data_IF_218090922189
#
_entry.id   IF_218090922189
#
_cell.length_a   1.000
_cell.length_b   1.000
_cell.length_c   1.000
_cell.angle_alpha   90.00
_cell.angle_beta   90.00
_cell.angle_gamma   90.00
#
_symmetry.space_group_name_H-M   'P 1'
#
loop_
_entity.id
_entity.type
_entity.pdbx_description
1 polymer ?
#
# COMPACT_ATOMS: atom_id res chain seq x y z
N UNK A 1 -4.90 1.66 -10.71
CA UNK A 1 -5.79 1.35 -9.66
C UNK A 1 -6.18 0.11 -10.32
N UNK A 2 -6.82 -0.45 -11.19
CA UNK A 2 -7.49 -1.56 -11.21
C UNK A 2 -6.37 -2.87 -11.25
N UNK A 3 -5.43 -2.81 -11.83
CA UNK A 3 -4.20 -3.43 -11.98
C UNK A 3 -3.38 -4.23 -10.88
N UNK A 4 -3.39 -3.04 -9.53
CA UNK A 4 -2.53 -3.22 -8.45
C UNK A 4 -3.77 -3.29 -7.14
N UNK A 5 -4.52 -2.73 -7.26
CA UNK A 5 -5.57 -2.75 -6.21
C UNK A 5 -7.09 -3.56 -5.59
N UNK A 6 -7.07 -3.86 -7.71
CA UNK A 6 -8.46 -4.41 -7.65
C UNK A 6 -9.73 -3.82 -7.92
N UNK A 7 -9.61 -2.69 -8.09
CA UNK A 7 -10.41 -1.39 -8.19
C UNK A 7 -11.73 -0.63 -9.27
N UNK A 8 -12.48 -0.81 -9.31
CA UNK A 8 -13.23 -0.56 -10.69
C UNK A 8 -13.90 1.13 -10.20
N UNK A 9 -14.44 1.48 -11.69
CA UNK A 9 -15.19 2.81 -11.42
C UNK A 9 -16.48 2.64 -10.31
N UNK A 10 -16.46 3.33 -9.44
CA UNK A 10 -17.50 3.36 -8.22
C UNK A 10 -17.25 2.69 -6.96
N UNK A 11 -15.85 1.86 -7.38
CA UNK A 11 -15.46 1.24 -5.44
C UNK A 11 -14.69 2.60 -5.19
N UNK A 12 -15.07 2.32 -3.37
CA UNK A 12 -14.30 3.38 -2.58
C UNK A 12 -12.77 3.08 -2.39
N UNK A 13 -11.79 3.78 -2.43
CA UNK A 13 -10.58 3.18 -2.02
C UNK A 13 -10.08 4.47 -1.05
N UNK A 14 -9.29 3.72 -0.02
CA UNK A 14 -9.15 5.19 1.11
C UNK A 14 -7.19 4.84 1.36
N UNK A 15 -6.26 5.88 0.67
CA UNK A 15 -5.08 6.01 1.21
C UNK A 15 -5.20 6.72 2.43
N UNK A 16 -4.93 6.25 3.50
CA UNK A 16 -5.07 6.89 4.73
C UNK A 16 -3.49 7.26 4.96
N UNK A 17 -3.31 8.43 4.86
CA UNK A 17 -1.54 8.96 4.80
C UNK A 17 -1.76 10.22 4.26
N UNK A 18 -0.81 11.05 4.58
CA UNK A 18 -0.56 12.85 4.79
C UNK A 18 -0.72 12.93 3.27
N UNK A 19 -2.02 13.85 3.33
CA UNK A 19 -1.54 14.38 1.83
C UNK A 19 -0.54 15.79 1.20
N UNK A 20 -0.07 15.89 2.33
CA UNK A 20 1.57 16.53 2.13
C UNK A 20 2.77 16.17 1.34
N UNK A 21 2.37 14.76 1.30
CA UNK A 21 3.59 13.91 0.73
C UNK A 21 2.81 13.65 -1.02
N UNK A 22 3.85 12.90 -1.78
CA UNK A 22 3.76 12.38 -3.19
C UNK A 22 2.58 11.49 -3.11
N UNK A 23 2.23 10.94 -2.09
CA UNK A 23 1.10 9.48 -1.74
C UNK A 23 -0.43 10.37 -1.73
N UNK A 24 -0.21 11.56 -1.24
CA UNK A 24 -1.18 12.77 -1.35
C UNK A 24 -1.91 13.23 -3.20
N UNK A 25 -1.12 13.34 -3.38
CA UNK A 25 -1.22 13.00 -4.64
C UNK A 25 -1.65 12.20 -5.62
N UNK A 26 -0.31 10.87 -5.80
CA UNK A 26 -0.93 9.62 -6.44
C UNK A 26 -1.84 9.13 -6.17
N UNK A 27 -1.94 9.01 -4.51
CA UNK A 27 -2.51 7.76 -4.30
C UNK A 27 -4.30 8.44 -3.45
N UNK A 28 -4.16 9.00 -2.92
CA UNK A 28 -5.38 10.10 -2.78
C UNK A 28 -5.96 11.00 -3.40
N UNK A 29 -5.22 11.69 -4.10
CA UNK A 29 -6.75 12.74 -5.32
C UNK A 29 -6.54 12.02 -6.50
N UNK A 30 -5.21 11.83 -7.25
CA UNK A 30 -4.90 11.94 -8.82
C UNK A 30 -5.49 10.50 -9.28
N UNK A 31 -5.01 9.36 -9.20
CA UNK A 31 -4.96 8.08 -9.32
C UNK A 31 -6.19 6.93 -8.96
N UNK A 32 -7.28 7.49 -8.05
CA UNK A 32 -8.55 7.36 -7.57
C UNK A 32 -9.55 8.22 -8.07
N UNK A 33 -9.74 9.41 -8.35
CA UNK A 33 -10.50 9.99 -9.25
C UNK A 33 -10.05 9.63 -10.87
N UNK A 34 -9.23 9.70 -11.50
CA UNK A 34 -8.90 9.08 -12.87
C UNK A 34 -9.47 7.56 -12.82
N UNK A 35 -9.09 7.05 -12.03
CA UNK A 35 -9.91 5.77 -12.72
C UNK A 35 -11.61 5.49 -12.05
N UNK A 36 -11.92 6.54 -12.11
CA UNK A 36 -13.30 6.44 -11.27
C UNK A 36 -13.88 6.57 -9.90
N UNK A 37 -13.15 6.18 -9.08
CA UNK A 37 -13.40 5.66 -7.85
C UNK A 37 -13.60 6.82 -7.24
N UNK A 38 -14.49 6.69 -5.93
CA UNK A 38 -14.43 7.44 -5.03
C UNK A 38 -13.39 7.01 -3.87
N UNK A 39 -13.31 8.52 -3.37
CA UNK A 39 -11.80 8.39 -2.40
C UNK A 39 -12.25 8.97 -1.37
N UNK A 40 -11.47 8.63 -0.19
CA UNK A 40 -11.49 9.37 1.35
C UNK A 40 -10.37 9.95 1.55
N UNK A 41 -10.52 11.06 2.00
CA UNK A 41 -10.14 12.29 2.37
C UNK A 41 -10.37 12.13 4.18
N UNK A 42 -9.39 11.84 4.71
CA UNK A 42 -9.48 12.10 6.25
C UNK A 42 -8.43 12.70 6.92
N UNK A 43 -9.12 13.56 7.83
CA UNK A 43 -8.78 14.31 8.72
C UNK A 43 -8.95 13.41 10.01
N UNK A 44 -7.75 12.71 9.99
CA UNK A 44 -7.33 12.27 11.81
C UNK A 44 -6.13 11.56 11.72
N UNK A 45 -6.25 10.62 13.45
CA UNK A 45 -5.13 9.38 13.46
C UNK A 45 -5.62 8.43 13.30
N UNK A 46 -4.37 7.16 13.31
CA UNK A 46 -5.25 6.02 13.44
C UNK A 46 -6.01 5.48 14.56
N UNK A 47 -5.23 6.01 15.79
CA UNK A 47 -5.67 6.05 17.28
C UNK A 47 -5.87 7.92 17.64
N UNK A 48 -6.67 7.63 18.67
CA UNK A 48 -7.05 8.91 19.63
C UNK A 48 -7.90 9.83 18.67
N UNK A 49 -8.77 9.53 17.70
CA UNK A 49 -9.46 10.50 16.86
C UNK A 49 -10.84 9.42 16.36
N UNK A 50 -12.01 9.35 17.65
CA UNK A 50 -11.46 9.66 19.60
C UNK A 50 -10.68 8.45 19.91
N UNK A 51 -10.78 7.21 19.16
CA UNK A 51 -9.77 5.88 19.75
C UNK A 51 -9.28 4.99 18.42
N UNK A 52 -9.11 3.74 18.63
CA UNK A 52 -8.44 2.70 17.85
C UNK A 52 -9.73 2.59 16.60
N UNK A 53 -11.01 2.84 17.05
CA UNK A 53 -11.64 2.39 15.84
C UNK A 53 -12.20 3.14 14.94
N UNK A 54 -11.13 4.31 14.70
CA UNK A 54 -11.57 4.72 13.62
C UNK A 54 -11.74 4.66 12.50
N UNK A 55 -10.36 3.69 12.04
CA UNK A 55 -10.38 3.26 10.58
C UNK A 55 -12.18 2.19 10.05
N UNK A 56 -11.92 1.44 11.10
CA UNK A 56 -13.25 0.78 11.04
C UNK A 56 -14.39 1.37 11.11
N UNK A 57 -14.43 2.20 11.60
CA UNK A 57 -15.61 3.18 11.26
C UNK A 57 -15.96 4.21 9.64
N UNK A 58 -14.87 4.49 9.24
CA UNK A 58 -14.79 4.74 8.09
C UNK A 58 -15.22 4.09 6.98
N UNK A 59 -14.66 3.09 7.06
CA UNK A 59 -14.51 1.44 6.22
C UNK A 59 -15.65 1.37 6.66
N UNK A 60 -16.51 0.80 7.48
CA UNK A 60 -18.03 0.74 7.58
C UNK A 60 -18.63 2.06 7.14
N UNK A 61 -18.54 3.11 7.29
CA UNK A 61 -19.91 4.26 6.48
C UNK A 61 -19.66 4.51 5.25
N UNK A 62 -18.16 4.55 4.94
CA UNK A 62 -17.99 4.60 3.22
C UNK A 62 -18.11 3.60 2.69
N UNK A 63 -18.22 2.26 2.94
CA UNK A 63 -18.12 0.52 2.21
C UNK A 63 -16.64 0.88 1.63
N UNK A 64 -15.52 1.64 2.20
CA UNK A 64 -13.97 1.22 1.58
C UNK A 64 -13.97 0.27 1.05
N UNK A 65 -13.64 -0.13 -0.03
CA UNK A 65 -13.00 -1.85 -0.52
C UNK A 65 -11.71 -1.99 -0.51
N UNK A 66 -10.48 -1.24 -0.55
CA UNK A 66 -9.22 -1.07 -0.32
C UNK A 66 -8.67 -0.06 0.38
N UNK A 67 -8.29 -0.27 1.54
CA UNK A 67 -7.17 0.54 2.57
C UNK A 67 -5.72 0.37 2.31
N UNK A 68 -5.64 1.35 2.10
CA UNK A 68 -3.64 1.66 2.05
C UNK A 68 -3.37 2.33 3.14
N UNK A 69 -2.33 1.89 3.65
CA UNK A 69 -1.81 3.06 5.02
C UNK A 69 -0.33 2.34 4.93
N UNK A 70 0.42 2.86 6.33
CA UNK A 70 1.68 2.96 6.69
C UNK A 70 1.58 1.55 8.05
N UNK A 71 2.67 0.41 8.23
CA UNK A 71 2.55 -0.34 8.95
C UNK A 71 3.26 0.34 9.91
N UNK A 72 3.17 1.67 10.55
CA UNK A 72 3.15 2.50 11.99
C UNK A 72 1.94 2.26 12.05
N UNK A 73 0.77 2.95 11.18
CA UNK A 73 -0.75 2.87 11.60
C UNK A 73 -1.31 1.69 12.26
N UNK A 74 -1.13 0.65 11.30
CA UNK A 74 -1.35 -0.56 12.09
C UNK A 74 -0.32 -1.14 13.12
N UNK A 75 0.84 -0.90 13.19
CA UNK A 75 1.39 -1.06 15.10
C UNK A 75 0.77 -0.04 15.95
N UNK A 76 0.64 0.63 15.67
CA UNK A 76 0.12 1.40 16.87
C UNK A 76 -1.71 1.38 16.80
N UNK A 77 -2.65 1.06 15.96
CA UNK A 77 -3.93 0.21 15.96
C UNK A 77 -3.16 -0.79 17.20
N UNK A 78 -2.82 -1.90 16.84
CA UNK A 78 -2.67 -3.45 17.74
C UNK A 78 -2.06 -2.77 19.16
N UNK A 79 -1.02 -1.86 19.18
CA UNK A 79 -0.92 -1.36 20.35
C UNK A 79 -2.06 -1.32 20.90
N UNK A 80 -3.17 -0.35 20.83
CA UNK A 80 -3.95 0.41 21.42
C UNK A 80 -5.28 -0.54 21.32
N UNK A 81 -5.25 -1.69 20.65
CA UNK A 81 -6.44 -2.46 20.47
C UNK A 81 -5.90 -3.94 19.86
N UNK A 82 -4.99 -4.69 20.82
CA UNK A 82 -4.55 -5.72 20.36
C UNK A 82 -5.57 -6.78 19.87
N UNK A 83 -6.72 -6.85 20.48
CA UNK A 83 -7.53 -8.18 20.70
C UNK A 83 -8.92 -7.42 19.70
N UNK A 84 -8.94 -6.69 19.17
CA UNK A 84 -9.53 -5.80 18.26
C UNK A 84 -10.91 -6.02 18.35
N UNK A 85 -11.53 -5.35 19.99
CA UNK A 85 -12.40 -4.82 20.17
C UNK A 85 -13.24 -3.95 19.89
N UNK A 86 -12.64 -2.87 19.21
CA UNK A 86 -12.93 -1.28 18.78
C UNK A 86 -13.75 -2.51 17.10
N UNK A 87 -12.21 -2.98 16.30
CA UNK A 87 -13.23 -3.79 15.05
C UNK A 87 -14.29 -4.50 14.94
N UNK A 88 -14.52 -5.34 15.91
CA UNK A 88 -15.87 -6.08 16.24
C UNK A 88 -16.76 -5.17 16.10
N UNK A 89 -16.57 -4.10 16.77
CA UNK A 89 -18.24 -3.18 16.99
C UNK A 89 -18.46 -2.88 15.13
N UNK A 90 -17.67 -3.02 14.33
CA UNK A 90 -18.23 -2.32 13.05
C UNK A 90 -17.68 -2.82 11.64
N UNK A 91 -18.97 -3.29 10.90
CA UNK A 91 -19.17 -3.62 9.56
C UNK A 91 -18.05 -3.53 8.37
N UNK A 92 -16.73 -4.28 8.86
CA UNK A 92 -15.51 -4.34 7.64
C UNK A 92 -15.96 -5.30 6.56
N UNK A 93 -17.01 -5.59 6.34
CA UNK A 93 -17.54 -6.79 5.34
C UNK A 93 -16.71 -6.40 3.38
N UNK A 94 -16.93 -4.54 3.32
CA UNK A 94 -16.65 -4.46 2.13
C UNK A 94 -15.30 -4.38 2.44
N UNK A 95 -14.37 -4.23 3.05
CA UNK A 95 -12.64 -4.46 3.00
C UNK A 95 -12.31 -5.98 2.14
N UNK A 96 -12.08 -5.86 1.16
CA UNK A 96 -11.41 -6.68 0.16
C UNK A 96 -9.94 -6.77 0.61
N UNK A 97 -9.10 -5.81 0.56
CA UNK A 97 -7.53 -5.57 0.50
C UNK A 97 -6.76 -4.49 1.45
N UNK A 98 -5.38 -4.61 2.28
CA UNK A 98 -5.13 -4.15 3.05
C UNK A 98 -3.87 -3.84 2.48
N UNK A 99 -3.33 -2.80 1.92
CA UNK A 99 -1.93 -2.41 1.70
C UNK A 99 -1.27 -1.24 2.34
N UNK A 100 0.44 -2.18 2.28
CA UNK A 100 1.54 -1.18 3.38
C UNK A 100 2.36 -0.66 2.84
N UNK A 101 2.59 0.53 2.90
CA UNK A 101 3.70 0.78 2.12
C UNK A 101 4.63 2.27 3.20
N UNK A 102 5.87 2.58 2.65
CA UNK A 102 6.15 3.40 3.76
C UNK A 102 7.75 2.68 4.40
N UNK A 103 7.47 1.61 5.01
CA UNK A 103 7.88 0.99 5.49
C UNK A 103 8.38 0.36 5.31
N UNK A 104 9.12 -1.11 5.89
CA UNK A 104 8.98 -2.62 5.78
C UNK A 104 8.27 -3.20 6.74
N UNK A 105 6.93 -3.91 6.10
CA UNK A 105 6.16 -4.08 7.05
C UNK A 105 6.09 -5.49 7.53
N UNK A 106 6.47 -5.41 9.17
CA UNK A 106 7.15 -6.96 9.87
C UNK A 106 6.06 -7.49 10.12
N UNK A 107 6.11 -8.84 10.03
CA UNK A 107 5.65 -9.90 9.82
C UNK A 107 4.44 -10.21 10.68
N UNK A 108 4.72 -9.79 12.09
CA UNK A 108 4.07 -9.83 13.17
C UNK A 108 2.80 -8.93 13.09
N UNK A 109 3.11 -7.69 12.29
CA UNK A 109 1.84 -6.58 12.63
C UNK A 109 1.11 -7.55 11.01
N UNK A 110 1.66 -7.74 10.12
CA UNK A 110 0.73 -8.47 9.17
C UNK A 110 0.31 -9.59 9.11
N UNK A 111 0.88 -10.29 10.04
CA UNK A 111 -0.42 -11.43 10.32
C UNK A 111 -1.19 -11.56 11.26
N UNK A 112 -0.91 -10.26 12.90
CA UNK A 112 -2.04 -9.89 13.30
C UNK A 112 -3.20 -9.22 12.82
N UNK A 113 -2.38 -8.45 11.14
CA UNK A 113 -4.00 -7.56 10.59
C UNK A 113 -4.92 -8.80 9.29
N UNK A 114 -3.78 -9.97 9.09
CA UNK A 114 -5.09 -10.36 8.37
C UNK A 114 -5.63 -11.41 9.15
N UNK A 115 -5.28 -11.79 10.48
CA UNK A 115 -6.42 -12.88 11.44
C UNK A 115 -7.03 -11.57 12.20
N UNK A 116 -7.25 -10.49 11.90
CA UNK A 116 -8.04 -9.52 12.17
C UNK A 116 -9.19 -8.89 11.20
N UNK A 117 -8.84 -8.79 10.30
CA UNK A 117 -9.61 -8.07 9.05
C UNK A 117 -10.23 -9.55 8.19
N UNK A 118 -9.39 -10.40 8.25
CA UNK A 118 -9.79 -11.61 7.15
C UNK A 118 -9.64 -11.32 6.17
N UNK A 119 -8.88 -10.33 5.53
CA UNK A 119 -8.13 -10.27 4.10
C UNK A 119 -7.03 -10.09 4.37
N UNK A 120 -6.29 -10.45 2.75
CA UNK A 120 -4.87 -10.33 2.34
C UNK A 120 -4.43 -9.40 2.58
N UNK A 121 -3.18 -8.91 3.60
CA UNK A 121 -2.72 -7.53 4.04
C UNK A 121 -1.33 -7.62 2.86
N UNK A 122 -1.23 -6.89 2.08
CA UNK A 122 0.06 -6.80 0.67
C UNK A 122 1.12 -5.42 1.16
N UNK A 123 2.22 -6.11 1.53
CA UNK A 123 3.23 -4.88 1.36
C UNK A 123 3.66 -4.60 -0.27
N UNK A 124 3.55 -3.44 -0.30
CA UNK A 124 4.37 -2.67 -1.50
C UNK A 124 5.20 -1.83 -1.60
N UNK A 125 6.47 -1.86 -2.58
CA UNK A 125 7.12 -0.85 -2.41
C UNK A 125 7.27 0.20 -3.80
N UNK A 126 7.48 1.45 -3.59
CA UNK A 126 7.55 2.52 -4.03
C UNK A 126 8.33 3.69 -3.44
N UNK A 127 8.39 4.98 -4.31
CA UNK A 127 9.82 6.02 -3.74
C UNK A 127 8.75 7.45 -4.78
N UNK A 128 8.92 8.42 -3.78
CA UNK A 128 8.70 9.68 -4.79
C UNK A 128 8.62 10.04 -5.52
N UNK A 129 10.27 9.39 -6.31
CA UNK A 129 10.79 9.41 -7.53
C UNK A 129 9.61 8.75 -8.10
N UNK A 130 9.18 7.29 -8.34
CA UNK A 130 8.17 6.63 -9.00
C UNK A 130 6.89 7.17 -9.10
N UNK A 131 6.46 7.65 -8.09
CA UNK A 131 5.49 7.95 -7.84
C UNK A 131 3.75 7.22 -7.67
N UNK A 132 4.66 5.69 -8.21
CA UNK A 132 3.90 4.58 -8.23
C UNK A 132 4.27 3.37 -7.84
N UNK A 133 3.24 2.08 -7.90
CA UNK A 133 4.23 0.74 -7.11
C UNK A 133 5.10 0.35 -7.84
N UNK A 134 6.83 0.00 -7.73
CA UNK A 134 7.94 -0.77 -8.49
C UNK A 134 7.49 -2.13 -8.35
N UNK A 135 7.32 -2.34 -6.78
CA UNK A 135 7.04 -4.12 -6.95
C UNK A 135 5.75 -3.89 -5.64
N UNK A 136 4.73 -5.13 -5.61
CA UNK A 136 3.37 -5.49 -5.19
C UNK A 136 2.89 -6.65 -5.55
N UNK A 137 1.88 -7.10 -4.88
CA UNK A 137 0.85 -8.37 -5.83
C UNK A 137 -0.36 -7.34 -6.03
N UNK A 138 -0.26 -8.22 -7.65
CA UNK A 138 -1.22 -7.48 -8.64
C UNK A 138 -2.18 -7.85 -8.68
N UNK A 139 -3.34 -7.96 -7.30
CA UNK A 139 -3.94 -8.90 -7.22
C UNK A 139 -5.56 -8.17 -8.13
N UNK A 140 -5.88 -7.49 -9.02
CA UNK A 140 -6.66 -7.12 -9.80
C UNK A 140 -5.95 -7.86 -11.21
N UNK A 141 -4.92 -8.23 -11.50
CA UNK A 141 -4.20 -9.43 -12.22
C UNK A 141 -4.60 -10.68 -11.96
N UNK A 142 -3.74 -11.06 -10.82
CA UNK A 142 -3.60 -12.72 -10.42
C UNK A 142 -3.57 -12.28 -9.03
N UNK A 143 -4.22 -12.73 -7.99
CA UNK A 143 -3.87 -12.80 -6.35
C UNK A 143 -2.99 -14.17 -6.58
N UNK A 144 -1.56 -13.48 -6.02
CA UNK A 144 -0.46 -14.15 -5.52
C UNK A 144 0.25 -14.89 -4.07
N UNK A 145 0.83 -15.66 -3.23
CA UNK A 145 0.82 -15.91 -2.65
C UNK A 145 1.60 -14.95 -1.40
N UNK A 146 0.67 -13.99 -0.55
CA UNK A 146 1.66 -13.10 0.24
C UNK A 146 2.66 -13.85 0.85
N UNK A 147 3.67 -13.19 0.75
CA UNK A 147 5.34 -13.38 1.30
C UNK A 147 5.31 -12.48 2.14
N UNK A 148 5.62 -12.57 3.69
CA UNK A 148 5.70 -11.49 4.31
C UNK A 148 7.35 -11.12 4.56
N UNK A 149 7.32 -9.88 4.85
CA UNK A 149 8.01 -8.86 4.95
C UNK A 149 8.88 -8.88 3.29
N UNK A 150 8.07 -9.04 2.19
CA UNK A 150 8.09 -8.96 0.74
C UNK A 150 7.65 -8.47 -0.07
N UNK A 151 7.88 -7.49 -0.67
CA UNK A 151 6.76 -6.71 -1.76
C UNK A 151 6.53 -7.46 -2.86
N UNK A 152 6.47 -8.58 -3.30
CA UNK A 152 5.96 -9.27 -4.30
C UNK A 152 6.86 -9.44 -5.27
N UNK A 153 6.04 -9.21 -6.71
CA UNK A 153 6.64 -9.03 -7.84
C UNK A 153 6.87 -7.25 -8.56
N UNK A 154 7.59 -7.56 -9.70
CA UNK A 154 7.89 -6.16 -10.17
C UNK A 154 6.17 -5.54 -10.72
N UNK A 155 6.17 -4.70 -10.74
CA UNK A 155 4.60 -4.16 -11.78
C UNK A 155 5.28 -3.95 -12.68
N UNK A 156 3.93 -3.96 -13.67
CA UNK A 156 3.57 -3.85 -15.48
C UNK A 156 4.97 -2.72 -15.73
N UNK A 157 5.65 -2.36 -16.46
CA UNK A 157 6.83 -1.82 -16.95
C UNK A 157 7.97 -1.17 -16.11
N UNK A 158 8.02 -2.13 -14.79
CA UNK A 158 9.64 -2.48 -13.91
C UNK A 158 9.92 -3.86 -14.84
N UNK A 159 11.55 -3.71 -14.63
CA UNK A 159 12.17 -4.75 -14.23
C UNK A 159 13.60 -4.69 -13.46
N UNK A 160 12.88 -5.55 -12.47
CA UNK A 160 13.86 -5.27 -11.01
C UNK A 160 15.24 -6.46 -10.47
N UNK A 161 15.89 -6.08 -10.64
CA UNK A 161 17.05 -7.03 -10.12
C UNK A 161 17.83 -7.08 -8.87
N UNK A 162 18.34 -7.80 -8.21
CA UNK A 162 19.16 -7.63 -7.09
C UNK A 162 21.01 -8.16 -7.61
N UNK A 163 21.37 -6.61 -7.59
CA UNK A 163 23.21 -6.47 -8.08
C UNK A 163 24.07 -6.69 -6.87
N UNK A 164 25.11 -7.32 -7.05
CA UNK A 164 26.48 -6.93 -6.47
C UNK A 164 26.24 -5.96 -6.70
N UNK A 165 28.11 -5.56 -5.98
CA UNK A 165 28.47 -4.30 -5.84
C UNK A 165 29.59 -4.16 -6.97
N UNK A 166 29.68 -5.09 -7.88
CA UNK A 166 30.66 -4.99 -9.48
C UNK A 166 29.23 -5.40 -10.62
N UNK A 167 27.83 -4.93 -10.02
CA UNK A 167 27.10 -4.82 -11.03
C UNK A 167 26.58 -6.01 -11.62
N UNK A 168 27.25 -7.33 -11.06
CA UNK A 168 26.26 -8.43 -11.57
C UNK A 168 24.98 -8.85 -10.46
N UNK A 169 24.28 -9.81 -11.22
CA UNK A 169 23.24 -10.12 -10.84
C UNK A 169 23.27 -11.06 -9.52
N UNK A 170 22.91 -11.01 -8.61
CA UNK A 170 22.87 -12.59 -7.53
C UNK A 170 21.84 -13.12 -7.80
N UNK A 171 22.04 -14.31 -6.89
CA UNK A 171 21.46 -16.01 -7.57
C UNK A 171 19.95 -15.56 -5.87
N UNK A 172 18.76 -16.05 -6.25
CA UNK A 172 18.05 -16.41 -5.36
C UNK A 172 18.10 -16.52 -3.82
N UNK A 173 18.33 -15.65 -2.59
CA UNK A 173 18.22 -15.64 -1.43
C UNK A 173 19.74 -14.81 -1.10
N UNK A 174 20.66 -14.18 -1.95
CA UNK A 174 21.39 -13.65 -1.69
C UNK A 174 21.07 -12.26 -1.71
N UNK A 175 22.08 -11.44 -1.03
CA UNK A 175 21.60 -9.73 -0.06
C UNK A 175 22.84 -9.38 -1.70
N UNK A 176 22.00 -8.00 -2.09
CA UNK A 176 22.53 -7.08 -2.72
C UNK A 176 21.41 -5.77 -2.90
N UNK A 177 22.08 -5.28 -4.05
CA UNK A 177 21.35 -3.73 -4.11
C UNK A 177 20.28 -3.82 -5.19
N UNK A 178 19.25 -3.72 -4.85
CA UNK A 178 18.13 -3.19 -5.71
C UNK A 178 18.04 -1.92 -6.04
N UNK A 179 17.88 -2.82 -8.01
CA UNK A 179 18.47 -2.10 -9.26
C UNK A 179 16.98 -2.08 -10.37
N UNK A 180 16.52 -0.96 -10.32
CA UNK A 180 15.37 -0.53 -11.54
C UNK A 180 16.29 -0.89 -13.14
N UNK A 181 16.07 -1.65 -13.56
CA UNK A 181 16.49 -1.37 -14.87
C UNK A 181 15.97 -0.38 -16.05
N UNK A 182 16.90 0.95 -16.65
CA UNK A 182 16.24 1.75 -17.44
C UNK A 182 15.88 1.50 -18.66
N UNK A 183 14.97 1.99 -19.83
CA UNK A 183 14.24 3.25 -19.17
C UNK A 183 13.08 2.75 -17.73
N UNK A 184 12.83 4.04 -16.87
CA UNK A 184 11.48 3.67 -15.98
C UNK A 184 10.34 4.01 -16.69
N UNK A 185 9.48 3.46 -16.60
CA UNK A 185 7.89 3.38 -17.14
C UNK A 185 7.59 5.36 -17.09
N UNK A 186 7.04 5.70 -18.28
CA UNK A 186 6.43 6.48 -18.96
C UNK A 186 5.87 7.60 -17.61
N UNK A 187 6.47 8.46 -16.89
CA UNK A 187 5.96 9.68 -16.08
C UNK A 187 6.83 8.85 -14.55
N UNK A 188 7.39 8.27 -14.62
CA UNK A 188 8.62 7.89 -13.63
C UNK A 188 9.34 8.85 -13.55
N UNK A 189 10.03 9.81 -12.53
CA UNK A 189 11.26 11.24 -12.37
C UNK A 189 11.42 11.61 -14.00
N UNK A 190 10.73 12.00 -14.56
CA UNK A 190 10.46 12.90 -15.78
C UNK A 190 11.91 13.53 -16.00
N UNK A 191 12.17 14.46 -14.86
CA UNK A 191 13.30 15.60 -14.81
C UNK A 191 13.56 15.80 -13.04
N UNK A 192 14.54 16.31 -13.22
CA UNK A 192 14.56 16.86 -11.61
C UNK A 192 14.93 18.52 -12.21
N UNK A 193 13.87 19.28 -11.07
CA UNK A 193 13.45 20.57 -11.01
C UNK A 193 15.52 21.73 -11.22
N UNK A 194 15.71 22.03 -12.63
CA UNK A 194 17.30 23.05 -12.50
C UNK A 194 18.18 22.07 -12.58
N UNK A 195 18.16 20.91 -13.39
CA UNK A 195 18.95 20.18 -13.62
C UNK A 195 19.07 19.71 -15.04
N UNK A 196 19.74 20.96 -15.54
CA UNK A 196 19.94 20.86 -16.90
C UNK A 196 21.41 19.95 -17.61
#
# INVERSE_FOLDING_TARGET
MPNIYDVQPGDVYWAASDIGWVVGHSYIVYAPLIAGCSTVLFEGKPIGTPDAGVFWRVIEEHKVKVLFTAPTAFRAIKRADPDGDFLKKHDTSSLTYLFLAGERADPDTILWAQDRLGVPVIDHWWQTETGWSICSNPVGIEVLPVKLGSPSVPMPGYQVDILAEDGSPRDAGELGAIAVKLPLPPSCLPTIWRAD
#
